data_IF_431701798391
#
_entry.id   IF_431701798391
#
_cell.length_a   1.000
_cell.length_b   1.000
_cell.length_c   1.000
_cell.angle_alpha   90.00
_cell.angle_beta   90.00
_cell.angle_gamma   90.00
#
_symmetry.space_group_name_H-M   'P 1'
#
loop_
_entity.id
_entity.type
_entity.pdbx_description
1 polymer ?
#
# COMPACT_ATOMS: atom_id res chain seq x y z
N UNK A 1 31.42 -3.02 -11.73
CA UNK A 1 31.63 -2.37 -10.74
C UNK A 1 31.35 -0.64 -10.50
N UNK A 2 29.98 -0.83 -10.35
CA UNK A 2 29.35 0.85 -9.79
C UNK A 2 28.25 0.75 -8.37
N UNK A 3 28.86 0.39 -7.52
CA UNK A 3 27.95 1.05 -6.61
C UNK A 3 28.42 1.75 -6.31
N UNK A 4 27.37 2.95 -5.79
CA UNK A 4 27.56 4.39 -5.62
C UNK A 4 26.18 4.52 -4.23
N UNK A 5 26.90 5.05 -3.52
CA UNK A 5 26.07 5.03 -2.20
C UNK A 5 26.38 3.55 -0.76
N UNK A 6 25.99 4.35 0.19
CA UNK A 6 25.45 3.08 1.13
C UNK A 6 24.47 1.60 0.82
N UNK A 7 24.63 0.53 1.70
CA UNK A 7 23.80 -0.36 1.16
C UNK A 7 22.45 0.25 1.49
N UNK A 8 22.25 1.33 2.34
CA UNK A 8 21.31 1.64 2.25
C UNK A 8 20.95 3.33 1.23
N UNK A 9 19.83 3.96 0.84
CA UNK A 9 19.62 4.49 0.22
C UNK A 9 18.64 5.16 0.99
N UNK A 10 18.79 6.43 0.82
CA UNK A 10 17.39 7.63 1.59
C UNK A 10 17.24 7.13 3.11
N UNK A 11 16.24 7.20 3.67
CA UNK A 11 15.85 7.09 4.72
C UNK A 11 14.49 6.02 4.45
N UNK A 12 14.50 5.50 5.62
CA UNK A 12 12.79 4.69 6.03
C UNK A 12 11.70 5.11 5.68
N UNK A 13 10.51 4.67 4.98
CA UNK A 13 9.44 5.28 4.79
C UNK A 13 8.40 4.42 5.81
N UNK A 14 7.43 4.31 5.96
CA UNK A 14 6.15 4.53 6.67
C UNK A 14 5.30 5.41 6.38
N UNK A 15 3.89 4.82 6.03
CA UNK A 15 2.77 5.24 5.57
C UNK A 15 1.52 4.12 6.73
N UNK A 16 1.01 4.73 7.20
CA UNK A 16 -0.16 4.63 8.40
C UNK A 16 -1.37 4.33 7.13
N UNK A 17 -2.25 2.92 7.34
CA UNK A 17 -3.24 2.64 5.91
C UNK A 17 -4.32 2.13 6.81
N UNK A 18 -5.53 2.34 6.48
CA UNK A 18 -6.30 1.79 6.91
C UNK A 18 -7.02 0.45 7.24
N UNK A 19 -6.98 -0.23 8.08
CA UNK A 19 -6.87 -1.47 8.00
C UNK A 19 -8.00 -2.12 6.65
N UNK A 20 -9.21 -1.57 6.48
CA UNK A 20 -9.74 -2.41 5.41
C UNK A 20 -9.24 -1.98 3.95
N UNK A 21 -7.65 -1.84 4.09
CA UNK A 21 -7.13 -1.23 2.66
C UNK A 21 -5.55 -2.09 2.57
N UNK A 22 -5.77 -3.08 3.69
CA UNK A 22 -4.60 -3.84 4.31
C UNK A 22 -4.55 -4.95 2.80
N UNK A 23 -5.37 -5.66 2.22
CA UNK A 23 -5.46 -6.56 0.60
C UNK A 23 -4.81 -5.74 -0.31
N UNK A 24 -5.31 -4.11 -0.62
CA UNK A 24 -5.20 -3.70 -1.38
C UNK A 24 -3.34 -2.98 -1.56
N UNK A 25 -2.56 -2.97 -0.19
CA UNK A 25 -1.31 -2.88 0.04
C UNK A 25 -0.72 -4.22 -0.15
N UNK A 26 -0.95 -5.19 0.16
CA UNK A 26 -0.88 -6.63 0.21
C UNK A 26 -0.80 -6.71 -1.32
N UNK A 27 -1.60 -6.75 -2.14
CA UNK A 27 -1.63 -7.03 -3.66
C UNK A 27 -0.65 -6.19 -4.34
N UNK A 28 -0.50 -4.62 -4.17
CA UNK A 28 0.53 -3.93 -4.36
C UNK A 28 1.69 -4.85 -3.80
N UNK A 29 2.24 -4.95 -3.09
CA UNK A 29 3.56 -5.44 -2.62
C UNK A 29 4.04 -7.19 -3.62
N UNK A 30 2.92 -7.98 -3.52
CA UNK A 30 2.37 -9.12 -4.61
C UNK A 30 2.93 -8.91 -5.87
N UNK A 31 2.61 -7.33 -6.44
CA UNK A 31 2.69 -7.30 -7.73
C UNK A 31 4.05 -6.97 -8.19
N UNK A 32 4.46 -6.22 -7.03
CA UNK A 32 6.17 -5.46 -7.45
C UNK A 32 6.99 -5.81 -8.43
N UNK A 33 6.85 -6.97 -8.12
CA UNK A 33 7.86 -8.27 -9.01
C UNK A 33 8.01 -8.21 -10.70
N UNK A 34 6.27 -8.27 -10.48
CA UNK A 34 5.68 -8.01 -12.24
C UNK A 34 5.56 -6.69 -12.72
N UNK A 35 5.03 -5.72 -11.97
CA UNK A 35 5.54 -4.08 -12.09
C UNK A 35 7.28 -3.52 -11.64
N UNK A 36 7.85 -4.18 -12.13
CA UNK A 36 9.57 -3.78 -11.77
C UNK A 36 9.95 -4.78 -13.36
N UNK A 37 9.13 -5.62 -13.76
CA UNK A 37 9.78 -6.71 -15.08
C UNK A 37 10.62 -7.43 -14.59
N UNK A 38 10.39 -7.86 -13.42
CA UNK A 38 11.42 -9.65 -12.95
C UNK A 38 11.00 -10.35 -13.58
N UNK A 39 9.97 -10.73 -13.06
CA UNK A 39 8.87 -11.90 -13.03
C UNK A 39 7.62 -11.67 -14.02
N UNK A 40 7.18 -12.65 -15.31
CA UNK A 40 6.16 -12.35 -15.53
C UNK A 40 4.12 -12.68 -14.83
N UNK A 41 4.74 -13.58 -14.01
CA UNK A 41 3.69 -14.04 -13.11
C UNK A 41 4.09 -13.63 -11.56
N UNK A 42 3.21 -13.14 -10.65
CA UNK A 42 3.24 -13.08 -9.36
C UNK A 42 3.70 -14.97 -8.45
N UNK A 43 2.95 -15.73 -9.13
CA UNK A 43 4.09 -16.93 -8.90
C UNK A 43 4.98 -17.14 -8.51
N UNK A 44 5.70 -16.45 -9.73
CA UNK A 44 6.87 -16.80 -9.96
C UNK A 44 8.26 -16.00 -9.07
N UNK A 45 7.40 -15.32 -8.35
CA UNK A 45 8.38 -14.58 -7.41
C UNK A 45 8.59 -15.37 -5.89
N UNK A 46 9.66 -15.79 -5.80
CA UNK A 46 10.40 -16.32 -4.58
C UNK A 46 10.57 -14.92 -3.34
N UNK A 47 10.05 -13.96 -3.53
CA UNK A 47 10.41 -12.82 -2.93
C UNK A 47 8.97 -12.17 -2.47
N UNK A 48 7.85 -12.76 -2.40
CA UNK A 48 6.77 -12.43 -2.06
C UNK A 48 5.83 -13.58 -1.57
N UNK A 49 5.09 -13.23 -0.83
CA UNK A 49 4.08 -14.45 -0.35
C UNK A 49 2.76 -14.76 -0.98
N UNK A 50 2.57 -14.45 -2.60
CA UNK A 50 1.68 -14.55 -3.48
C UNK A 50 1.36 -16.10 -3.48
N UNK A 51 2.80 -17.02 -3.70
CA UNK A 51 2.94 -18.27 -3.88
C UNK A 51 2.27 -19.20 -2.56
N UNK A 52 2.60 -18.54 -1.53
CA UNK A 52 1.94 -19.33 -0.11
C UNK A 52 0.56 -19.13 0.25
N UNK A 53 0.31 -18.06 -0.26
CA UNK A 53 -1.21 -17.28 -0.07
C UNK A 53 -2.04 -17.84 -1.35
N UNK A 54 -1.66 -18.93 -2.17
CA UNK A 54 -2.52 -19.40 -3.31
C UNK A 54 -2.39 -20.91 -3.33
N UNK A 55 -2.02 -21.38 -2.04
CA UNK A 55 -1.68 -23.09 -2.49
C UNK A 55 -0.76 -23.74 -2.33
N UNK A 56 0.76 -23.23 -2.56
CA UNK A 56 1.92 -23.20 -2.42
C UNK A 56 2.60 -23.75 -1.37
N UNK A 57 3.66 -23.81 -1.11
CA UNK A 57 4.22 -24.26 0.71
C UNK A 57 3.95 -23.23 1.53
N UNK A 58 3.34 -23.99 2.59
CA UNK A 58 3.03 -23.14 3.98
C UNK A 58 4.69 -23.09 4.62
N UNK A 59 4.14 -21.67 4.84
CA UNK A 59 5.71 -21.15 5.29
C UNK A 59 5.44 -21.00 6.94
N UNK A 60 5.72 -21.64 7.87
CA UNK A 60 5.32 -21.62 9.31
C UNK A 60 5.48 -20.42 9.87
N UNK A 61 6.41 -19.26 9.44
CA UNK A 61 6.57 -17.81 9.92
C UNK A 61 5.80 -16.64 8.92
N UNK A 62 5.03 -17.25 8.09
CA UNK A 62 3.57 -16.08 7.63
C UNK A 62 2.67 -16.29 8.72
N UNK A 63 1.94 -15.30 9.07
CA UNK A 63 0.91 -15.02 9.77
C UNK A 63 -0.14 -13.76 8.75
N UNK A 64 -1.26 -14.76 8.40
CA UNK A 64 -2.16 -14.18 7.70
C UNK A 64 -2.64 -13.25 8.66
N UNK A 65 -3.21 -11.80 7.98
CA UNK A 65 -3.82 -10.51 8.83
C UNK A 65 -5.40 -11.46 8.76
N UNK A 66 -6.23 -10.58 9.26
CA UNK A 66 -7.66 -10.75 9.59
C UNK A 66 -8.48 -10.55 8.37
N UNK A 67 -7.83 -9.54 7.77
CA UNK A 67 -8.92 -9.25 6.14
C UNK A 67 -8.55 -10.22 5.01
N UNK A 68 -7.57 -11.47 5.39
CA UNK A 68 -7.22 -12.47 4.26
C UNK A 68 -8.25 -13.25 4.83
N UNK A 69 -8.34 -13.61 6.28
CA UNK A 69 -9.01 -14.68 6.92
C UNK A 69 -10.77 -14.45 6.41
N UNK A 70 -11.62 -13.22 5.96
CA UNK A 70 -12.50 -12.93 5.32
C UNK A 70 -12.76 -13.48 4.17
N UNK A 71 -11.56 -13.51 3.46
CA UNK A 71 -12.00 -13.72 1.91
C UNK A 71 -12.90 -14.95 1.39
N UNK A 72 -12.82 -15.59 2.67
CA UNK A 72 -13.67 -17.39 1.96
C UNK A 72 -13.30 -17.62 3.55
N UNK A 73 -14.62 -18.75 3.71
CA UNK A 73 -14.79 -19.69 4.98
C UNK A 73 -13.81 -20.96 4.68
N UNK A 74 -13.45 -21.53 3.98
CA UNK A 74 -12.45 -22.33 3.56
C UNK A 74 -10.92 -21.75 3.06
N UNK A 75 -10.08 -23.04 2.93
CA UNK A 75 -8.79 -22.37 2.67
C UNK A 75 -8.76 -22.52 1.30
N UNK A 76 -9.64 -23.21 0.21
CA UNK A 76 -9.83 -23.20 -1.05
C UNK A 76 -10.60 -21.81 -1.68
N UNK A 77 -11.65 -21.52 -1.06
CA UNK A 77 -12.02 -20.20 -1.50
C UNK A 77 -11.62 -18.75 -1.08
N UNK A 78 -10.59 -18.79 0.41
CA UNK A 78 -8.98 -17.84 0.01
C UNK A 78 -8.49 -17.72 -0.71
N UNK A 79 -8.02 -18.87 -1.27
CA UNK A 79 -6.62 -18.91 -2.33
C UNK A 79 -7.43 -18.57 -3.61
N UNK A 80 -8.27 -18.64 -3.81
CA UNK A 80 -9.12 -18.55 -5.15
C UNK A 80 -10.05 -17.16 -5.54
N UNK A 81 -10.07 -16.70 -4.12
CA UNK A 81 -10.43 -15.06 -3.93
C UNK A 81 -9.10 -14.13 -4.26
N UNK A 82 -8.37 -14.98 -3.25
CA UNK A 82 -6.91 -13.81 -3.17
C UNK A 82 -6.10 -14.41 -4.82
N UNK A 83 -6.22 -14.89 -5.24
CA UNK A 83 -5.48 -15.26 -6.12
C UNK A 83 -6.59 -14.51 -7.37
N UNK A 84 -7.92 -14.50 -7.75
CA UNK A 84 -8.64 -13.73 -8.66
C UNK A 84 -8.18 -11.82 -8.38
N UNK A 85 -8.19 -11.93 -6.96
CA UNK A 85 -8.17 -10.36 -6.93
C UNK A 85 -6.91 -9.78 -7.01
N UNK A 86 -5.29 -10.48 -6.92
CA UNK A 86 -4.23 -10.26 -7.31
C UNK A 86 -4.01 -10.22 -9.09
N UNK A 87 -4.78 -11.47 -9.62
CA UNK A 87 -4.69 -11.39 -11.12
C UNK A 87 -5.25 -10.00 -11.60
N UNK A 88 -6.86 -9.65 -10.94
CA UNK A 88 -7.86 -8.43 -11.64
C UNK A 88 -6.61 -7.34 -11.65
N UNK A 89 -5.47 -7.28 -10.51
CA UNK A 89 -4.40 -5.66 -10.58
C UNK A 89 -5.28 -4.83 -10.18
N UNK A 90 -4.61 -3.58 -9.87
CA UNK A 90 -5.27 -2.39 -9.18
C UNK A 90 -5.27 -1.49 -10.30
N UNK A 91 -5.97 -0.77 -10.35
CA UNK A 91 -5.76 0.76 -11.55
C UNK A 91 -4.70 0.84 -11.26
N UNK A 92 -3.69 1.62 -12.15
CA UNK A 92 -2.99 2.50 -12.00
C UNK A 92 -3.27 3.41 -10.73
N UNK A 93 -4.02 4.09 -10.83
CA UNK A 93 -4.03 5.17 -9.75
C UNK A 93 -3.78 4.85 -8.63
N UNK A 94 -4.26 3.36 -8.33
CA UNK A 94 -4.32 2.80 -7.14
C UNK A 94 -2.59 3.15 -6.77
N UNK A 95 -1.86 2.23 -7.24
CA UNK A 95 -0.79 2.08 -7.03
C UNK A 95 0.24 3.65 -7.42
N UNK A 96 0.08 4.60 -7.54
CA UNK A 96 0.35 5.49 -7.60
C UNK A 96 -0.03 6.02 -6.22
N UNK A 97 -1.34 6.16 -5.81
CA UNK A 97 -1.73 7.06 -4.55
C UNK A 97 -0.81 6.14 -3.89
N UNK A 98 -0.84 4.76 -3.25
CA UNK A 98 0.22 4.07 -2.51
C UNK A 98 1.53 4.57 -2.35
N UNK A 99 1.80 4.78 -3.50
CA UNK A 99 3.61 4.82 -3.76
C UNK A 99 3.57 6.64 -3.42
N UNK A 100 2.65 7.64 -3.83
CA UNK A 100 2.62 8.85 -3.10
C UNK A 100 2.98 8.97 -1.45
N UNK A 101 1.62 8.42 -1.11
CA UNK A 101 1.66 8.26 0.24
C UNK A 101 2.66 7.62 0.98
N UNK A 102 3.86 6.58 0.79
CA UNK A 102 4.62 5.97 1.22
C UNK A 102 5.84 6.77 0.89
N UNK A 103 6.50 7.57 -0.22
CA UNK A 103 7.02 8.40 -0.60
C UNK A 103 7.43 9.60 0.23
N UNK A 104 6.14 9.99 0.64
CA UNK A 104 5.96 11.46 1.67
C UNK A 104 5.59 11.20 2.83
N UNK A 105 5.44 9.89 3.37
CA UNK A 105 5.12 9.11 4.95
C UNK A 105 3.66 9.70 4.94
N UNK A 106 2.77 9.78 4.41
CA UNK A 106 1.57 10.79 4.67
C UNK A 106 0.45 9.11 4.68
N UNK A 107 -0.24 9.09 6.03
CA UNK A 107 -1.63 8.14 6.28
C UNK A 107 -2.05 7.99 4.81
N UNK A 108 -2.46 6.73 4.59
CA UNK A 108 -3.15 6.20 3.47
C UNK A 108 -4.48 5.43 3.60
N UNK A 109 -5.70 6.10 3.92
CA UNK A 109 -6.67 5.95 4.10
C UNK A 109 -8.28 6.19 4.44
N UNK A 110 -9.43 5.69 3.96
CA UNK A 110 -10.47 6.00 4.10
C UNK A 110 -10.69 7.65 4.83
N UNK A 111 -11.58 8.56 3.78
CA UNK A 111 -12.01 9.67 5.02
C UNK A 111 -12.87 9.64 6.42
N UNK A 112 -13.45 8.33 6.45
CA UNK A 112 -14.46 8.18 7.88
C UNK A 112 -12.93 7.82 8.80
N UNK A 113 -11.98 6.99 8.45
CA UNK A 113 -10.84 7.06 9.21
C UNK A 113 -10.10 7.67 9.36
N UNK A 114 -10.02 8.54 8.76
CA UNK A 114 -9.19 10.39 8.88
C UNK A 114 -10.11 10.90 9.66
N UNK A 115 -11.11 10.91 9.82
CA UNK A 115 -11.94 12.05 10.81
C UNK A 115 -11.75 11.10 11.76
N UNK A 116 -12.01 10.08 12.31
CA UNK A 116 -11.84 8.79 13.03
C UNK A 116 -10.45 9.24 14.01
N UNK A 117 -9.29 8.69 13.38
CA UNK A 117 -8.02 9.32 13.88
C UNK A 117 -7.11 10.27 14.18
N UNK A 118 -7.59 11.10 13.41
CA UNK A 118 -7.06 12.31 13.02
C UNK A 118 -7.83 13.77 13.17
N UNK A 119 -8.66 13.38 14.17
CA UNK A 119 -9.55 14.41 14.41
C UNK A 119 -9.35 15.77 15.22
N UNK A 120 -7.97 15.46 15.65
CA UNK A 120 -7.23 16.91 16.35
C UNK A 120 -6.12 16.81 15.54
N UNK A 121 -5.70 16.37 14.50
CA UNK A 121 -4.63 16.42 13.92
C UNK A 121 -5.20 15.93 12.43
N UNK A 122 -6.09 17.06 11.71
CA UNK A 122 -6.39 16.68 10.00
C UNK A 122 -5.54 16.45 9.39
N UNK A 123 -4.60 18.00 9.59
CA UNK A 123 -3.34 18.46 8.26
C UNK A 123 -2.41 17.12 8.39
N UNK A 124 -2.46 15.93 9.37
CA UNK A 124 -1.33 14.98 9.24
C UNK A 124 -2.04 13.76 8.02
N UNK A 125 -3.13 14.15 7.29
CA UNK A 125 -3.83 13.22 6.52
C UNK A 125 -3.30 13.62 4.95
N UNK A 126 -2.98 15.37 5.01
CA UNK A 126 -3.20 15.53 3.90
C UNK A 126 -2.09 15.84 3.02
N UNK A 127 -1.91 15.41 1.89
CA UNK A 127 -0.38 15.29 0.96
C UNK A 127 -0.17 16.61 0.31
N UNK A 128 0.79 17.76 1.45
CA UNK A 128 0.58 18.81 0.99
C UNK A 128 1.57 19.39 -0.40
N UNK A 129 1.29 19.93 -1.12
CA UNK A 129 1.99 20.47 -2.46
C UNK A 129 3.51 20.87 -1.83
N UNK A 130 4.54 20.56 -2.65
CA UNK A 130 6.00 21.11 -2.05
C UNK A 130 6.04 22.34 -2.60
N UNK A 131 6.92 23.08 -1.48
CA UNK A 131 7.11 24.60 -1.56
C UNK A 131 6.50 25.34 -0.40
N UNK A 132 6.69 26.33 -0.57
CA UNK A 132 5.73 27.69 0.89
C UNK A 132 4.51 27.30 1.03
N UNK A 133 3.62 27.29 2.23
CA UNK A 133 2.28 27.10 2.16
C UNK A 133 1.81 28.45 1.50
N UNK A 134 0.84 28.18 0.83
CA UNK A 134 0.17 29.32 0.23
C UNK A 134 -1.04 30.37 1.06
N UNK A 135 -0.27 31.84 1.15
CA UNK A 135 -0.95 32.56 1.95
C UNK A 135 -2.52 32.75 2.20
N UNK A 136 -3.06 32.52 3.25
CA UNK A 136 -4.49 32.56 2.83
C UNK A 136 -4.75 34.09 3.00
N UNK A 137 -5.43 34.49 2.11
CA UNK A 137 -5.87 35.95 1.71
C UNK A 137 -7.49 36.08 2.76
N UNK A 138 -7.13 36.85 3.38
CA UNK A 138 -8.68 37.01 4.72
C UNK A 138 -9.32 37.70 3.60
N UNK A 139 -10.71 37.16 3.57
CA UNK A 139 -11.76 37.44 2.91
C UNK A 139 -12.35 39.16 3.04
N UNK A 140 -11.52 39.80 3.49
CA UNK A 140 -11.93 41.56 3.93
C UNK A 140 -11.29 41.80 2.88
N UNK A 141 -10.61 41.62 2.54
CA UNK A 141 -9.32 43.11 1.14
C UNK A 141 -9.43 42.68 -0.03
N UNK A 142 -11.09 42.78 -0.60
CA UNK A 142 -11.69 43.35 -1.52
C UNK A 142 -12.60 44.67 -1.24
N UNK A 143 -12.19 45.28 -0.84
CA UNK A 143 -12.47 47.29 -1.12
C UNK A 143 -12.99 47.44 -3.08
#
# INVERSE_FOLDING_TARGET
HHRSGTIWEGRYRSSLIDPDYFLRCQRYIELNPVRAGFESNPQDSTWTSFASHIGGNAEPWLVDHQHFWKLGNTPFERQMTWAGFVKEGAPHWEDREITEALVRSKPWVSDIYAKSVFKDNPDQVLIRHRGRPKKLIPINSMT
#
